data_IF_051314523899
#
_entry.id   IF_051314523899
#
_cell.length_a   1.000
_cell.length_b   1.000
_cell.length_c   1.000
_cell.angle_alpha   90.00
_cell.angle_beta   90.00
_cell.angle_gamma   90.00
#
_symmetry.space_group_name_H-M   'P 1'
#
loop_
_entity.id
_entity.type
_entity.pdbx_description
1 polymer ?
#
# COMPACT_ATOMS: atom_id res chain seq x y z
N UNK A 1 -10.34 8.77 30.46
CA UNK A 1 -10.99 8.00 29.89
C UNK A 1 -12.01 8.38 28.79
N UNK A 2 -11.38 8.13 27.63
CA UNK A 2 -12.11 8.94 26.81
C UNK A 2 -13.55 7.82 26.21
N UNK A 3 -14.40 8.52 26.11
CA UNK A 3 -15.72 8.03 26.51
C UNK A 3 -16.24 7.27 25.06
N UNK A 4 -16.88 6.39 24.80
CA UNK A 4 -17.27 5.23 23.76
C UNK A 4 -17.62 7.01 22.56
N UNK A 5 -18.73 7.23 23.28
CA UNK A 5 -19.01 8.57 22.44
C UNK A 5 -18.16 9.29 21.91
N UNK A 6 -16.97 9.83 21.71
CA UNK A 6 -16.06 10.10 21.03
C UNK A 6 -15.28 8.67 20.33
N UNK A 7 -15.04 7.89 20.21
CA UNK A 7 -14.83 7.09 19.08
C UNK A 7 -15.51 6.57 18.03
N UNK A 8 -16.75 6.83 18.61
CA UNK A 8 -18.12 6.14 17.82
C UNK A 8 -18.14 7.86 17.12
N UNK A 9 -17.95 8.73 17.08
CA UNK A 9 -17.79 10.25 16.36
C UNK A 9 -16.87 10.09 15.50
N UNK A 10 -15.36 9.43 15.94
CA UNK A 10 -14.23 9.68 14.76
C UNK A 10 -14.52 8.47 13.93
N UNK A 11 -15.40 7.17 14.35
CA UNK A 11 -15.38 6.11 13.74
C UNK A 11 -16.77 6.19 12.82
N UNK A 12 -17.66 6.67 12.93
CA UNK A 12 -18.59 6.76 12.06
C UNK A 12 -19.07 7.49 11.11
N UNK A 13 -18.33 8.60 10.72
CA UNK A 13 -17.69 9.04 9.54
C UNK A 13 -17.42 7.79 8.13
N UNK A 14 -16.26 7.37 8.99
CA UNK A 14 -15.52 6.14 8.57
C UNK A 14 -16.53 4.97 7.90
N UNK A 15 -17.14 4.53 8.84
CA UNK A 15 -18.39 3.63 8.65
C UNK A 15 -19.28 3.62 7.79
N UNK A 16 -19.81 5.28 7.57
CA UNK A 16 -21.20 5.47 6.33
C UNK A 16 -20.46 5.73 5.22
N UNK A 17 -19.43 6.50 5.31
CA UNK A 17 -18.67 6.81 4.36
C UNK A 17 -18.92 5.42 3.06
N UNK A 18 -18.48 4.47 3.57
CA UNK A 18 -18.72 3.48 2.40
C UNK A 18 -19.65 2.60 1.95
N UNK A 19 -20.65 2.96 3.07
CA UNK A 19 -22.38 2.69 2.38
C UNK A 19 -22.70 3.46 2.07
N UNK A 20 -22.72 4.68 2.26
CA UNK A 20 -22.86 5.80 1.21
C UNK A 20 -22.31 5.64 0.06
N UNK A 21 -20.77 5.49 -0.15
CA UNK A 21 -20.44 4.97 -1.40
C UNK A 21 -20.98 3.34 -2.30
N UNK A 22 -21.96 2.77 -1.48
CA UNK A 22 -22.43 1.52 -2.00
C UNK A 22 -23.91 1.97 -2.36
N UNK A 23 -24.25 2.70 -2.17
CA UNK A 23 -25.26 3.47 -2.91
C UNK A 23 -24.97 3.83 -4.09
N UNK A 24 -24.34 4.36 -4.30
CA UNK A 24 -23.44 5.53 -5.47
C UNK A 24 -22.54 4.29 -6.49
N UNK A 25 -22.69 2.90 -6.10
CA UNK A 25 -21.50 2.18 -6.95
C UNK A 25 -22.30 2.07 -8.17
N UNK A 26 -22.97 1.99 -8.53
CA UNK A 26 -23.98 1.70 -9.47
C UNK A 26 -23.40 3.15 -10.64
N UNK A 27 -22.73 4.16 -10.19
CA UNK A 27 -22.33 5.24 -11.15
C UNK A 27 -21.34 5.15 -11.46
N UNK A 28 -19.63 4.70 -10.67
CA UNK A 28 -18.67 5.17 -10.36
C UNK A 28 -17.63 3.44 -10.36
N UNK A 29 -17.41 2.95 -11.69
CA UNK A 29 -15.89 2.21 -11.34
C UNK A 29 -14.81 2.77 -10.86
N UNK A 30 -14.39 4.24 -11.37
CA UNK A 30 -13.21 4.71 -10.99
C UNK A 30 -13.31 4.69 -9.60
N UNK A 31 -13.89 4.75 -8.51
CA UNK A 31 -14.31 5.19 -7.30
C UNK A 31 -13.48 3.47 -6.07
N UNK A 32 -13.33 3.54 -6.84
CA UNK A 32 -13.13 1.38 -6.46
C UNK A 32 -11.61 1.16 -6.10
N UNK A 33 -10.81 1.68 -6.65
CA UNK A 33 -9.36 1.54 -6.38
C UNK A 33 -9.17 2.82 -5.21
N UNK A 34 -9.67 3.73 -4.93
CA UNK A 34 -9.63 4.84 -3.95
C UNK A 34 -10.03 4.43 -2.74
N UNK A 35 -11.78 3.59 -2.95
CA UNK A 35 -11.99 2.60 -1.48
C UNK A 35 -11.09 2.11 -1.26
N UNK A 36 -11.00 1.32 -1.77
CA UNK A 36 -9.45 0.18 -1.64
C UNK A 36 -8.42 0.93 -0.74
N UNK A 37 -7.45 2.23 -1.03
CA UNK A 37 -6.50 2.45 -0.69
C UNK A 37 -7.44 3.16 0.76
N UNK A 38 -8.70 4.02 0.78
CA UNK A 38 -9.37 4.21 2.44
C UNK A 38 -9.32 3.10 3.24
N UNK A 39 -9.59 1.78 3.04
CA UNK A 39 -9.65 0.95 3.85
C UNK A 39 -8.69 -0.36 4.16
N UNK A 40 -7.82 0.08 3.49
CA UNK A 40 -6.42 -0.57 4.12
C UNK A 40 -5.70 0.80 4.74
N UNK A 41 -5.90 1.84 4.74
CA UNK A 41 -5.40 2.72 5.71
C UNK A 41 -6.22 2.80 7.12
N UNK A 42 -7.54 2.26 7.11
CA UNK A 42 -8.21 1.93 8.24
C UNK A 42 -7.66 1.15 9.05
N UNK A 43 -7.55 -0.15 8.16
CA UNK A 43 -7.02 -0.82 8.90
C UNK A 43 -5.63 -1.23 9.36
N UNK A 44 -4.40 -0.43 8.43
CA UNK A 44 -3.31 -0.23 9.36
C UNK A 44 -3.61 0.63 11.00
N UNK A 45 -4.28 1.11 10.62
CA UNK A 45 -4.88 2.31 11.79
C UNK A 45 -5.40 1.30 12.78
N UNK A 46 -5.82 0.69 12.76
CA UNK A 46 -6.68 -0.54 13.75
C UNK A 46 -5.55 -1.27 14.38
N UNK A 47 -4.90 -1.83 13.29
CA UNK A 47 -3.89 -2.97 13.21
C UNK A 47 -2.55 -2.16 14.64
N UNK A 48 -2.51 -0.83 14.03
CA UNK A 48 -1.51 -0.34 15.32
C UNK A 48 -2.05 0.07 16.46
N UNK A 49 -3.28 0.67 16.48
CA UNK A 49 -4.09 0.80 17.55
C UNK A 49 -4.40 -0.68 19.01
N UNK A 50 -4.41 -1.63 18.07
CA UNK A 50 -4.21 -3.19 18.57
C UNK A 50 -2.79 -3.64 19.32
N UNK A 51 -2.10 -2.84 18.47
CA UNK A 51 -0.51 -2.92 18.78
C UNK A 51 0.09 -2.22 20.25
N UNK A 52 -0.20 -0.76 19.49
CA UNK A 52 0.15 0.25 20.80
C UNK A 52 -0.71 0.57 21.98
N UNK A 53 -1.61 0.81 21.68
CA UNK A 53 -2.83 1.12 22.41
C UNK A 53 -3.83 0.03 22.63
N UNK A 54 -3.81 -1.26 23.37
CA UNK A 54 -4.74 -2.33 23.19
C UNK A 54 -5.70 -1.85 24.13
N UNK A 55 -5.68 -0.37 24.91
CA UNK A 55 -6.69 -0.57 25.75
C UNK A 55 -7.40 0.57 26.09
N UNK A 56 -7.08 1.27 24.34
CA UNK A 56 -8.06 2.58 24.11
C UNK A 56 -9.39 1.73 23.42
N UNK A 57 -9.28 1.10 22.68
CA UNK A 57 -10.69 0.07 22.03
C UNK A 57 -10.66 -0.78 22.52
N UNK A 58 -12.09 -1.30 23.09
CA UNK A 58 -12.50 -2.55 24.01
C UNK A 58 -11.96 -3.80 22.42
N UNK A 59 -11.40 -4.79 23.06
CA UNK A 59 -10.99 -5.79 21.69
C UNK A 59 -12.07 -5.92 21.27
N UNK A 60 -12.84 -6.50 21.42
CA UNK A 60 -14.59 -6.90 20.98
C UNK A 60 -14.81 -5.82 19.56
N UNK A 61 -14.68 -4.79 19.89
CA UNK A 61 -14.78 -3.94 19.43
C UNK A 61 -13.96 -3.56 18.02
N UNK A 62 -12.69 -3.37 17.95
CA UNK A 62 -11.42 -3.76 17.40
C UNK A 62 -11.26 -5.17 16.58
N UNK A 63 -11.30 -6.24 17.10
CA UNK A 63 -11.76 -7.47 16.25
C UNK A 63 -13.08 -7.62 15.08
N UNK A 64 -14.53 -7.36 15.40
CA UNK A 64 -15.39 -6.76 14.70
C UNK A 64 -15.00 -5.53 13.94
N UNK A 65 -14.53 -4.20 13.81
CA UNK A 65 -13.78 -3.32 13.05
C UNK A 65 -12.79 -3.89 11.87
N UNK A 66 -11.71 -5.04 12.07
CA UNK A 66 -10.97 -5.65 11.55
C UNK A 66 -11.46 -6.31 10.82
N UNK A 67 -12.35 -7.15 11.13
CA UNK A 67 -13.42 -8.26 10.00
C UNK A 67 -14.06 -7.28 9.24
N UNK A 68 -14.44 -6.63 9.72
CA UNK A 68 -15.31 -5.64 9.11
C UNK A 68 -14.65 -4.88 7.21
N UNK A 69 -13.21 -4.44 7.99
CA UNK A 69 -12.29 -3.84 7.10
C UNK A 69 -11.47 -5.29 5.88
N UNK A 70 -11.15 -6.33 6.59
CA UNK A 70 -11.23 -7.68 5.61
C UNK A 70 -12.16 -8.28 4.81
N UNK A 71 -13.56 -8.21 5.26
CA UNK A 71 -14.46 -8.30 4.08
C UNK A 71 -14.96 -7.58 3.40
N UNK A 72 -14.97 -6.68 3.40
CA UNK A 72 -15.00 -4.85 3.08
C UNK A 72 -13.82 -5.08 1.66
N UNK A 73 -12.54 -5.19 2.12
CA UNK A 73 -10.94 -5.47 1.54
C UNK A 73 -11.76 -6.66 -0.18
N UNK A 74 -12.18 -7.84 1.00
CA UNK A 74 -12.44 -8.75 0.09
C UNK A 74 -13.56 -8.46 -1.65
N UNK A 75 -14.42 -8.00 -0.65
CA UNK A 75 -15.28 -7.28 -1.81
C UNK A 75 -14.79 -6.39 -3.02
N UNK A 76 -14.01 -5.50 -2.21
CA UNK A 76 -13.62 -4.51 -3.36
C UNK A 76 -12.57 -5.14 -4.31
N UNK A 77 -11.49 -6.23 -4.14
CA UNK A 77 -10.74 -6.91 -4.56
C UNK A 77 -11.83 -7.70 -5.87
N UNK A 78 -12.59 -8.69 -5.50
CA UNK A 78 -13.59 -9.01 -6.22
C UNK A 78 -13.93 -7.97 -7.12
N UNK A 79 -14.46 -6.90 -6.54
CA UNK A 79 -15.42 -6.01 -7.70
C UNK A 79 -14.36 -5.52 -8.54
N UNK A 80 -12.72 -5.15 -8.12
CA UNK A 80 -11.76 -4.73 -8.99
C UNK A 80 -11.75 -5.90 -10.27
N UNK A 81 -11.39 -7.06 -9.68
CA UNK A 81 -11.68 -7.83 -10.72
C UNK A 81 -12.19 -7.92 -11.57
N UNK A 82 -13.65 -8.23 -11.16
CA UNK A 82 -14.67 -7.52 -12.23
C UNK A 82 -14.20 -6.60 -13.12
N UNK A 83 -14.48 -6.09 -12.79
CA UNK A 83 -14.11 -4.38 -13.54
C UNK A 83 -12.76 -4.23 -14.12
N UNK A 84 -12.19 -5.75 -14.40
CA UNK A 84 -10.63 -5.36 -14.91
C UNK A 84 -9.73 -4.16 -14.66
N UNK A 85 -9.87 -3.88 -12.82
CA UNK A 85 -8.91 -2.91 -12.47
C UNK A 85 -9.24 -1.56 -13.43
N UNK A 86 -10.42 -1.29 -14.08
CA UNK A 86 -10.53 0.10 -14.78
C UNK A 86 -10.35 1.45 -13.98
N UNK A 87 -9.04 2.21 -14.23
CA UNK A 87 -9.26 3.65 -13.44
C UNK A 87 -9.20 4.68 -14.68
N UNK A 88 -10.07 5.48 -14.21
CA UNK A 88 -10.29 6.47 -15.20
C UNK A 88 -11.08 6.22 -16.96
N UNK A 89 -10.82 7.69 -17.54
CA UNK A 89 -10.51 7.11 -18.91
C UNK A 89 -8.69 6.89 -19.53
N UNK A 90 -8.50 5.87 -18.36
CA UNK A 90 -6.98 5.30 -19.45
C UNK A 90 -6.81 4.88 -20.69
N UNK A 91 -5.74 5.76 -20.93
CA UNK A 91 -5.58 5.03 -22.39
C UNK A 91 -4.92 3.41 -22.42
N UNK A 92 -4.90 2.70 -21.47
CA UNK A 92 -3.80 1.34 -21.88
C UNK A 92 -5.61 0.45 -22.05
N UNK A 93 -5.76 -0.37 -23.45
CA UNK A 93 -6.91 -1.10 -23.41
C UNK A 93 -6.27 -2.82 -22.87
N UNK A 94 -5.11 -2.57 -22.95
CA UNK A 94 -4.29 -3.89 -22.35
C UNK A 94 -4.54 -4.18 -20.76
N UNK A 95 -5.52 -5.23 -20.48
CA UNK A 95 -5.88 -5.50 -19.05
C UNK A 95 -4.76 -5.84 -17.77
N UNK A 96 -3.83 -6.49 -18.32
CA UNK A 96 -2.58 -6.77 -17.69
C UNK A 96 -2.01 -5.88 -16.94
N UNK A 97 -1.50 -4.91 -18.10
CA UNK A 97 -0.73 -3.65 -17.83
C UNK A 97 -1.34 -2.28 -16.77
N UNK A 98 -2.66 -2.36 -16.75
CA UNK A 98 -3.96 -1.86 -16.36
C UNK A 98 -3.85 -2.87 -15.05
N UNK A 99 -4.02 -3.45 -14.61
CA UNK A 99 -3.92 -4.25 -13.28
C UNK A 99 -2.48 -3.75 -12.61
N UNK A 100 -1.67 -4.65 -13.41
CA UNK A 100 -0.38 -4.16 -12.66
C UNK A 100 0.40 -2.82 -12.30
N UNK A 101 -0.18 -1.96 -13.15
CA UNK A 101 -0.10 -0.71 -12.71
C UNK A 101 -0.63 0.36 -11.29
N UNK A 102 -2.13 -0.86 -11.47
CA UNK A 102 -2.84 -0.24 -10.72
C UNK A 102 -2.46 -1.06 -8.94
N UNK A 103 -2.01 -2.77 -9.07
CA UNK A 103 -1.61 -3.06 -7.96
C UNK A 103 -0.43 -2.39 -7.04
N UNK A 104 0.83 -1.99 -8.64
CA UNK A 104 2.02 -1.34 -8.07
C UNK A 104 1.91 -0.10 -7.54
N UNK A 105 1.01 1.12 -7.79
CA UNK A 105 0.42 2.26 -7.43
C UNK A 105 -0.11 2.05 -5.72
N UNK A 106 -1.46 1.51 -5.88
CA UNK A 106 -1.95 0.78 -4.33
C UNK A 106 -0.79 -0.13 -2.98
N UNK A 107 0.04 -0.71 -3.63
CA UNK A 107 1.35 -1.23 -2.70
C UNK A 107 2.25 0.43 -1.88
N UNK A 108 2.13 1.07 -3.33
CA UNK A 108 3.29 2.33 -3.12
C UNK A 108 2.12 2.95 -1.73
N UNK A 109 0.65 3.14 -2.36
CA UNK A 109 0.28 4.00 -1.04
C UNK A 109 0.65 3.97 0.46
N UNK A 110 -0.01 2.03 0.33
CA UNK A 110 -0.04 1.08 1.53
C UNK A 110 1.47 1.30 2.39
N UNK A 111 2.45 1.36 1.92
CA UNK A 111 3.58 1.37 2.06
C UNK A 111 4.12 2.76 2.28
N UNK A 112 3.96 3.50 1.48
CA UNK A 112 3.98 4.91 2.00
C UNK A 112 3.51 5.59 3.05
N UNK A 113 1.91 5.48 3.36
CA UNK A 113 0.88 6.16 4.30
C UNK A 113 1.43 5.31 5.58
N UNK A 114 2.12 4.29 5.60
CA UNK A 114 2.45 2.77 7.19
C UNK A 114 4.00 3.57 7.37
N UNK A 115 5.22 4.05 6.14
CA UNK A 115 6.09 4.39 6.52
C UNK A 115 5.79 6.02 7.25
N UNK A 116 5.15 6.91 6.63
CA UNK A 116 4.56 7.71 7.10
C UNK A 116 4.39 8.24 8.33
N UNK A 117 3.21 7.63 8.40
CA UNK A 117 2.19 7.57 9.76
C UNK A 117 2.83 7.25 10.89
N UNK A 118 3.13 5.65 11.03
CA UNK A 118 4.30 4.93 11.80
C UNK A 118 5.10 4.16 11.43
N UNK A 119 6.26 5.17 11.42
CA UNK A 119 7.64 4.75 11.12
C UNK A 119 8.20 4.52 12.51
N UNK A 120 8.51 4.74 13.72
CA UNK A 120 8.89 4.16 15.18
C UNK A 120 7.74 2.77 14.94
N UNK A 121 6.81 2.39 14.76
CA UNK A 121 6.40 1.35 14.59
C UNK A 121 6.37 0.27 14.49
N UNK A 122 6.84 0.69 12.67
CA UNK A 122 7.30 -0.70 11.78
C UNK A 122 8.89 -0.96 12.23
N UNK A 123 9.59 0.21 12.42
CA UNK A 123 11.03 0.13 12.65
C UNK A 123 11.48 -0.67 13.90
N UNK A 124 10.64 -0.64 14.82
CA UNK A 124 11.08 -1.28 16.06
C UNK A 124 10.44 -2.72 15.86
N UNK A 125 9.73 -2.63 15.15
CA UNK A 125 9.33 -4.44 14.46
C UNK A 125 10.59 -5.38 13.36
N UNK A 126 11.69 -4.06 12.99
CA UNK A 126 12.65 -4.64 12.20
C UNK A 126 13.68 -4.85 12.93
N UNK A 127 14.04 -3.56 13.71
CA UNK A 127 15.02 -3.69 14.09
C UNK A 127 15.48 -3.62 16.15
N UNK A 128 16.53 -4.72 16.42
CA UNK A 128 16.68 -4.52 17.90
C UNK A 128 17.25 -3.13 18.55
N UNK A 129 18.29 -2.14 18.02
CA UNK A 129 18.86 -1.79 18.56
C UNK A 129 18.16 0.14 18.67
N UNK A 130 18.67 0.65 19.43
CA UNK A 130 18.33 1.84 19.51
C UNK A 130 17.97 2.97 18.20
N UNK A 131 16.25 2.98 18.16
CA UNK A 131 16.14 4.44 17.17
C UNK A 131 15.82 5.40 17.54
N UNK A 132 17.09 6.20 16.76
CA UNK A 132 17.32 7.82 16.58
C UNK A 132 16.50 8.66 15.88
N UNK A 133 15.66 9.84 16.13
CA UNK A 133 15.43 10.90 15.26
C UNK A 133 15.84 10.69 14.33
N UNK A 134 16.77 10.68 13.57
CA UNK A 134 17.54 10.59 11.79
C UNK A 134 17.12 9.53 11.24
N UNK A 135 16.34 8.21 12.31
CA UNK A 135 16.16 6.96 11.42
C UNK A 135 14.55 6.95 11.02
N UNK A 136 13.68 7.99 12.38
CA UNK A 136 12.09 8.04 12.13
C UNK A 136 12.35 9.09 10.91
N UNK A 137 13.22 9.92 10.60
CA UNK A 137 13.29 11.02 9.58
C UNK A 137 13.48 10.11 8.43
N UNK A 138 14.59 9.00 8.14
CA UNK A 138 14.59 8.27 7.00
C UNK A 138 13.29 7.18 6.53
N UNK A 139 13.00 6.84 7.68
CA UNK A 139 11.93 6.19 7.24
C UNK A 139 10.65 6.72 6.56
N UNK A 140 10.15 8.08 7.23
CA UNK A 140 9.47 9.08 6.71
C UNK A 140 9.48 9.34 5.58
N UNK A 141 10.79 9.63 5.12
CA UNK A 141 11.61 10.16 3.36
C UNK A 141 11.23 9.67 2.64
N UNK A 142 11.46 8.08 3.46
CA UNK A 142 10.68 6.70 2.13
C UNK A 142 9.37 6.69 1.93
N UNK A 143 9.11 6.59 2.94
CA UNK A 143 7.30 6.59 3.27
C UNK A 143 6.93 7.75 1.77
N UNK A 144 7.61 8.91 1.99
CA UNK A 144 7.10 9.89 0.97
C UNK A 144 7.48 10.11 -0.62
N UNK A 145 8.66 8.73 -0.63
CA UNK A 145 8.91 9.00 -2.04
C UNK A 145 8.41 7.18 -2.28
N UNK A 146 7.48 6.49 -1.84
CA UNK A 146 6.82 5.58 -2.01
C UNK A 146 5.24 6.25 -2.37
N UNK A 147 5.07 7.47 -1.86
CA UNK A 147 3.76 8.14 -2.10
C UNK A 147 4.03 8.61 -3.49
N UNK A 148 5.06 9.43 -3.42
CA UNK A 148 5.27 10.24 -4.65
C UNK A 148 5.19 9.29 -5.76
N UNK A 149 6.26 8.11 -5.90
CA UNK A 149 5.96 7.46 -7.06
C UNK A 149 4.99 6.66 -7.28
N UNK A 150 3.86 6.62 -6.79
CA UNK A 150 2.39 5.98 -6.77
C UNK A 150 2.16 6.92 -7.46
N UNK A 151 2.14 8.28 -7.45
CA UNK A 151 1.78 9.09 -8.65
C UNK A 151 2.01 9.20 -9.86
N UNK A 152 3.33 8.84 -10.04
CA UNK A 152 3.83 8.05 -11.31
C UNK A 152 3.29 7.42 -12.01
N UNK A 153 2.97 6.28 -10.94
CA UNK A 153 2.50 5.03 -11.53
C UNK A 153 0.92 5.24 -12.03
N UNK A 154 0.02 5.75 -11.10
CA UNK A 154 -1.35 6.07 -11.78
C UNK A 154 -1.29 6.88 -12.79
N UNK A 155 -0.34 7.47 -12.80
CA UNK A 155 0.03 8.78 -14.26
C UNK A 155 0.41 8.32 -15.50
N UNK A 156 1.17 7.24 -15.43
CA UNK A 156 1.38 6.04 -16.55
C UNK A 156 0.76 5.39 -17.33
N UNK A 157 -0.29 5.36 -16.65
CA UNK A 157 -1.53 4.68 -17.40
C UNK A 157 -2.71 5.24 -18.65
N UNK A 158 -2.31 6.95 -18.32
CA UNK A 158 -2.87 7.89 -19.60
C UNK A 158 -1.85 8.48 -20.42
N UNK A 159 -0.17 7.87 -20.26
CA UNK A 159 -0.02 8.48 -21.44
C UNK A 159 0.36 7.46 -22.51
N UNK A 160 0.24 7.90 -23.73
CA UNK A 160 -0.16 7.12 -25.51
C UNK A 160 1.00 6.30 -25.57
N UNK A 161 2.49 6.91 -25.61
CA UNK A 161 3.44 6.43 -25.81
C UNK A 161 4.02 5.40 -25.23
N UNK A 162 4.25 4.03 -25.43
CA UNK A 162 4.52 2.53 -24.81
C UNK A 162 5.85 3.00 -23.87
N UNK A 163 6.86 3.87 -25.13
CA UNK A 163 7.84 4.09 -24.43
C UNK A 163 7.89 4.64 -23.18
N UNK A 164 7.72 5.33 -23.11
CA UNK A 164 7.47 6.68 -21.96
C UNK A 164 6.67 5.55 -20.61
N UNK A 165 5.85 5.04 -20.89
CA UNK A 165 5.12 3.85 -19.93
C UNK A 165 6.38 2.64 -19.25
N UNK A 166 7.31 2.49 -20.28
CA UNK A 166 8.50 1.55 -20.19
C UNK A 166 9.59 2.26 -18.80
N UNK A 167 9.59 3.33 -19.72
CA UNK A 167 10.48 4.59 -18.72
C UNK A 167 10.11 4.87 -17.21
N UNK A 168 8.40 4.59 -16.83
CA UNK A 168 8.11 4.49 -15.03
C UNK A 168 8.11 3.03 -14.98
N UNK A 169 7.86 1.68 -15.68
CA UNK A 169 8.13 0.66 -15.34
C UNK A 169 10.03 0.38 -14.78
N UNK A 170 10.98 0.74 -16.03
CA UNK A 170 12.25 0.99 -15.72
C UNK A 170 12.53 1.71 -14.12
N UNK A 171 12.34 2.80 -14.07
CA UNK A 171 12.45 3.63 -12.61
C UNK A 171 11.72 2.96 -11.84
N UNK A 172 10.62 1.92 -11.64
CA UNK A 172 10.13 0.87 -10.59
C UNK A 172 11.19 -0.27 -10.56
N UNK A 173 11.20 -0.67 -11.54
CA UNK A 173 12.40 -1.86 -11.21
C UNK A 173 13.56 -1.94 -10.70
N UNK A 174 14.32 -0.66 -11.00
CA UNK A 174 15.47 0.21 -10.27
C UNK A 174 15.52 0.38 -8.76
N UNK A 175 14.36 0.92 -8.46
CA UNK A 175 13.73 1.39 -6.95
C UNK A 175 13.90 -0.03 -5.87
N UNK A 176 13.21 -0.70 -6.78
CA UNK A 176 12.80 -2.26 -6.36
C UNK A 176 13.90 -2.90 -6.02
N UNK A 177 14.62 -3.30 -6.95
CA UNK A 177 15.95 -3.99 -7.03
C UNK A 177 16.97 -3.44 -5.83
N UNK A 178 17.28 -2.10 -5.79
CA UNK A 178 17.77 -1.10 -5.41
C UNK A 178 17.98 -1.09 -3.80
N UNK A 179 16.17 -1.23 -3.37
CA UNK A 179 15.77 -1.63 -2.27
C UNK A 179 15.88 -2.94 -1.71
N UNK A 180 15.81 -3.62 -2.36
CA UNK A 180 15.88 -5.51 -2.46
C UNK A 180 17.41 -5.57 -1.58
N UNK A 181 18.51 -4.73 -2.88
CA UNK A 181 19.78 -5.26 -2.41
C UNK A 181 20.51 -4.65 -1.06
N UNK A 182 19.48 -3.56 -0.78
CA UNK A 182 20.03 -2.96 0.31
C UNK A 182 19.65 -3.58 1.53
N UNK A 183 18.15 -4.48 1.57
CA UNK A 183 17.71 -4.88 2.85
C UNK A 183 18.13 -6.60 3.01
N UNK A 184 18.86 -6.79 1.82
CA UNK A 184 19.42 -7.70 1.94
C UNK A 184 20.79 -8.01 2.45
N UNK A 185 21.71 -7.13 1.85
CA UNK A 185 22.65 -6.32 2.54
C UNK A 185 22.69 -5.91 3.47
N UNK A 186 22.16 -5.19 4.31
CA UNK A 186 22.12 -4.81 5.91
C UNK A 186 21.38 -6.03 6.39
N UNK A 187 20.72 -7.02 6.17
CA UNK A 187 20.13 -8.30 6.89
C UNK A 187 21.85 -9.46 7.19
N UNK A 188 22.64 -9.28 6.28
CA UNK A 188 23.61 -9.64 6.30
C UNK A 188 25.16 -8.85 7.60
N UNK A 189 24.82 -7.53 6.76
CA UNK A 189 25.65 -6.87 8.05
C UNK A 189 25.68 -6.75 8.89
N UNK A 190 24.41 -6.38 9.42
CA UNK A 190 24.22 -6.07 10.59
C UNK A 190 23.27 -7.63 11.18
N UNK A 191 23.62 -8.75 11.18
CA UNK A 191 22.59 -9.39 11.47
C UNK A 191 21.92 -9.97 12.98
N UNK A 192 23.06 -9.49 13.47
CA UNK A 192 22.78 -9.45 15.44
C UNK A 192 21.33 -8.40 15.21
N UNK A 193 21.11 -7.31 14.64
CA UNK A 193 20.52 -6.29 15.16
C UNK A 193 19.21 -5.99 14.30
N UNK A 194 19.04 -7.35 13.26
CA UNK A 194 17.56 -7.55 13.15
C UNK A 194 16.88 -8.30 13.37
N UNK A 195 15.54 -8.07 13.86
CA UNK A 195 14.70 -8.96 14.23
C UNK A 195 13.91 -9.89 12.76
N UNK A 196 13.77 -10.91 13.56
CA UNK A 196 13.14 -12.38 12.20
C UNK A 196 12.15 -11.29 11.58
N UNK A 197 11.71 -10.71 11.76
CA UNK A 197 10.32 -9.47 11.30
C UNK A 197 10.69 -8.93 9.87
N UNK A 198 12.12 -8.65 10.01
CA UNK A 198 12.77 -8.21 8.68
C UNK A 198 12.61 -9.41 7.51
N UNK A 199 12.92 -10.28 7.76
CA UNK A 199 12.21 -11.20 6.29
C UNK A 199 11.32 -10.95 5.98
N UNK A 200 10.15 -10.48 6.58
CA UNK A 200 8.54 -9.99 5.85
C UNK A 200 8.98 -8.99 5.32
N UNK A 201 9.63 -8.06 5.46
CA UNK A 201 9.95 -6.83 4.57
C UNK A 201 10.47 -7.39 3.53
N UNK A 202 12.15 -8.27 3.51
CA UNK A 202 12.41 -8.64 2.57
C UNK A 202 11.33 -9.16 1.51
N UNK A 203 10.64 -10.15 2.19
CA UNK A 203 9.80 -10.87 1.25
C UNK A 203 9.08 -9.99 0.42
N UNK A 204 8.52 -8.86 1.44
CA UNK A 204 7.54 -7.88 0.53
C UNK A 204 7.78 -7.23 -0.86
N UNK A 205 9.18 -6.68 -0.42
CA UNK A 205 10.07 -6.24 -1.43
C UNK A 205 10.41 -7.07 -2.49
N UNK A 206 11.38 -8.45 -2.28
CA UNK A 206 11.05 -9.30 -3.86
C UNK A 206 9.87 -9.41 -4.44
N UNK A 207 9.10 -9.72 -3.90
CA UNK A 207 7.66 -10.18 -4.54
C UNK A 207 7.34 -8.65 -5.52
N UNK A 208 7.27 -7.42 -4.82
CA UNK A 208 7.19 -6.64 -5.27
C UNK A 208 8.24 -6.02 -6.48
N UNK A 209 9.49 -6.53 -6.74
CA UNK A 209 10.46 -6.39 -7.42
C UNK A 209 10.11 -7.65 -8.79
N UNK A 210 9.63 -8.35 -8.36
CA UNK A 210 9.65 -9.64 -8.90
C UNK A 210 8.36 -9.12 -9.88
N UNK A 211 7.25 -8.84 -9.50
CA UNK A 211 5.79 -8.12 -10.40
C UNK A 211 6.64 -7.04 -11.37
N UNK A 212 7.58 -6.10 -10.98
CA UNK A 212 8.05 -4.78 -11.67
C UNK A 212 8.48 -5.61 -12.61
N UNK A 213 9.74 -6.36 -12.64
CA UNK A 213 10.18 -7.19 -13.94
C UNK A 213 9.54 -8.00 -14.50
N UNK A 214 8.58 -8.35 -14.05
CA UNK A 214 7.66 -9.47 -15.06
C UNK A 214 6.45 -8.25 -16.15
N UNK A 215 6.41 -7.39 -14.95
CA UNK A 215 5.40 -6.35 -16.06
C UNK A 215 6.47 -5.32 -16.73
N UNK A 216 8.06 -5.26 -16.78
CA UNK A 216 8.84 -4.55 -17.76
C UNK A 216 9.22 -5.51 -18.79
N UNK A 217 9.25 -6.88 -18.61
CA UNK A 217 9.28 -8.07 -20.03
C UNK A 217 7.78 -8.14 -20.70
N UNK A 218 7.16 -8.11 -19.87
CA UNK A 218 5.54 -8.26 -20.86
C UNK A 218 5.58 -6.83 -21.49
N UNK A 219 5.83 -5.80 -21.00
CA UNK A 219 5.70 -4.53 -21.61
C UNK A 219 6.87 -4.45 -23.09
N UNK A 220 7.73 -4.51 -22.30
CA UNK A 220 8.88 -4.38 -24.03
C UNK A 220 8.24 -5.31 -25.24
N UNK A 221 7.80 -6.84 -24.69
CA UNK A 221 7.76 -7.52 -25.93
C UNK A 221 6.69 -7.05 -26.47
N UNK A 222 5.45 -6.36 -26.21
CA UNK A 222 4.73 -5.45 -26.62
C UNK A 222 4.93 -4.27 -27.23
N UNK A 223 6.19 -3.74 -27.36
CA UNK A 223 6.16 -2.39 -28.12
C UNK A 223 7.53 -3.28 -29.58
N UNK A 224 6.74 -3.53 -30.56
CA UNK A 224 7.02 -4.31 -31.71
C UNK A 224 7.17 -3.12 -32.63
#
# INVERSE_FOLDING_TARGET
VLSACHIVRILVPFLIHPLIIHLLLKYFANKLTRTTEELISVLIVLVHCSAETPNLIHPNYLKIAKYWCYSWLAMNFCLQTAHRWSLGEAVITNVMENVLFQMDSLVCVIIGVAWLAFPEWLLHRQVRTHLGVSHEFCARLMGTDFLTSSVISSHALHWKKPTNRLIAIDCRSLICTLTLAAQIWSQYAYSDHWNVSHWVGISLISSWTITALLLRYHSAAQIK
#
